data_IF_125978111476
#
_entry.id   IF_125978111476
#
_cell.length_a   1.000
_cell.length_b   1.000
_cell.length_c   1.000
_cell.angle_alpha   90.00
_cell.angle_beta   90.00
_cell.angle_gamma   90.00
#
_symmetry.space_group_name_H-M   'P 1'
#
loop_
_entity.id
_entity.type
_entity.pdbx_description
1 polymer ?
#
# COMPACT_ATOMS: atom_id res chain seq x y z
N UNK A 1 -6.35 -11.00 56.63
CA UNK A 1 -5.53 -9.77 56.15
C UNK A 1 -5.10 -10.10 54.40
N UNK A 2 -5.09 -11.58 53.80
CA UNK A 2 -5.05 -11.86 52.16
C UNK A 2 -6.29 -11.16 51.79
N UNK A 3 -7.86 -11.23 51.93
CA UNK A 3 -8.97 -10.64 51.48
C UNK A 3 -8.65 -9.57 51.07
N UNK A 4 -8.04 -8.53 52.31
CA UNK A 4 -8.09 -7.35 52.03
C UNK A 4 -6.61 -6.86 51.32
N UNK A 5 -6.01 -7.56 51.37
CA UNK A 5 -4.86 -7.55 49.92
C UNK A 5 -5.35 -7.58 48.77
N UNK A 6 -6.11 -8.27 48.31
CA UNK A 6 -6.70 -8.92 47.70
C UNK A 6 -7.82 -7.80 46.81
N UNK A 7 -8.37 -7.31 48.07
CA UNK A 7 -9.72 -6.10 47.49
C UNK A 7 -8.22 -5.23 46.44
N UNK A 8 -7.62 -4.73 47.55
CA UNK A 8 -6.71 -3.22 47.11
C UNK A 8 -5.96 -3.45 46.17
N UNK A 9 -5.62 -4.84 45.63
CA UNK A 9 -4.92 -5.17 44.35
C UNK A 9 -5.62 -5.42 43.07
N UNK A 10 -7.21 -5.32 43.39
CA UNK A 10 -7.84 -5.27 42.37
C UNK A 10 -8.88 -4.11 42.21
N UNK A 11 -8.80 -2.71 43.05
CA UNK A 11 -9.29 -1.42 43.20
C UNK A 11 -7.87 -1.35 42.35
N UNK A 12 -6.51 -1.37 42.28
CA UNK A 12 -5.30 -0.77 42.01
C UNK A 12 -5.08 -1.40 40.11
N UNK A 13 -6.22 -2.62 39.45
CA UNK A 13 -6.08 -2.61 38.62
C UNK A 13 -7.13 -1.98 37.59
N UNK A 14 -8.14 -1.61 38.34
CA UNK A 14 -9.56 -1.00 37.47
C UNK A 14 -9.47 0.79 37.19
N UNK A 15 -8.23 1.34 38.09
CA UNK A 15 -7.82 2.72 38.18
C UNK A 15 -7.32 2.98 36.55
N UNK A 16 -7.32 2.40 36.12
CA UNK A 16 -7.10 2.46 33.93
C UNK A 16 -8.26 2.73 33.56
N UNK A 17 -8.93 3.68 33.68
CA UNK A 17 -9.69 4.00 32.85
C UNK A 17 -9.42 3.97 31.62
N UNK A 18 -10.74 3.79 30.38
CA UNK A 18 -10.42 4.09 29.01
C UNK A 18 -10.29 5.44 28.54
N UNK A 19 -11.17 6.37 29.59
CA UNK A 19 -10.09 7.76 28.85
C UNK A 19 -9.04 8.40 29.33
N UNK A 20 -8.05 7.70 30.43
CA UNK A 20 -6.62 7.97 29.97
C UNK A 20 -5.73 7.18 29.01
N UNK A 21 -6.07 5.88 28.42
CA UNK A 21 -5.59 5.16 27.61
C UNK A 21 -6.15 6.11 26.08
N UNK A 22 -7.17 6.62 26.47
CA UNK A 22 -6.94 8.05 25.14
C UNK A 22 -6.95 8.83 25.09
N UNK A 23 -6.49 9.49 25.83
CA UNK A 23 -5.81 10.65 26.32
C UNK A 23 -4.07 10.69 25.96
N UNK A 24 -3.81 8.84 26.55
CA UNK A 24 -2.33 8.56 26.30
C UNK A 24 -2.21 7.85 24.58
N UNK A 25 -3.21 7.33 24.29
CA UNK A 25 -2.94 8.11 22.88
C UNK A 25 -2.75 8.69 21.81
N UNK A 26 -3.95 9.42 22.43
CA UNK A 26 -3.92 11.00 21.92
C UNK A 26 -3.01 11.86 21.38
N UNK A 27 -2.62 11.58 22.46
CA UNK A 27 -0.79 12.28 23.06
C UNK A 27 0.47 11.68 21.97
N UNK A 28 0.33 9.99 21.56
CA UNK A 28 1.36 9.71 21.02
C UNK A 28 0.67 9.39 19.38
N UNK A 29 -0.35 9.83 19.48
CA UNK A 29 -0.64 9.46 17.71
C UNK A 29 -1.02 11.31 17.33
N UNK A 30 -0.73 12.16 18.18
CA UNK A 30 -0.95 13.45 17.78
C UNK A 30 -2.76 13.64 16.93
N UNK A 31 -3.70 13.98 17.36
CA UNK A 31 -4.92 14.54 16.99
C UNK A 31 -5.10 14.68 15.74
N UNK A 32 -5.30 13.03 15.37
CA UNK A 32 -6.53 12.86 14.08
C UNK A 32 -6.74 13.62 13.18
N UNK A 33 -5.57 14.64 12.43
CA UNK A 33 -5.56 15.03 11.29
C UNK A 33 -4.21 14.98 10.25
N UNK A 34 -3.81 13.72 9.46
CA UNK A 34 -2.45 13.53 8.57
C UNK A 34 -1.98 15.01 8.02
N UNK A 35 -0.77 15.28 8.43
CA UNK A 35 -0.17 16.69 7.42
C UNK A 35 -0.14 16.27 6.34
N UNK A 36 -0.23 17.44 5.65
CA UNK A 36 -0.18 17.81 3.69
C UNK A 36 1.19 16.81 3.74
N UNK A 37 2.37 16.73 4.56
CA UNK A 37 3.62 16.24 3.98
C UNK A 37 3.46 15.04 4.33
N UNK A 38 2.82 14.76 5.44
CA UNK A 38 2.26 12.78 5.80
C UNK A 38 1.62 12.36 4.18
N UNK A 39 0.70 13.08 3.71
CA UNK A 39 -0.07 13.03 2.91
C UNK A 39 0.86 12.73 1.54
N UNK A 40 1.64 13.38 1.20
CA UNK A 40 2.28 13.89 -0.13
C UNK A 40 3.31 12.60 0.18
N UNK A 41 3.92 12.42 0.88
CA UNK A 41 5.13 11.35 1.18
C UNK A 41 4.01 9.83 1.00
N UNK A 42 3.22 9.57 1.83
CA UNK A 42 2.43 8.49 1.62
C UNK A 42 1.84 8.67 -0.31
N UNK A 43 1.22 9.26 -0.53
CA UNK A 43 1.14 9.41 -2.20
C UNK A 43 2.37 9.01 -3.08
N UNK A 44 3.42 9.47 -2.71
CA UNK A 44 4.93 9.27 -3.20
C UNK A 44 5.39 7.80 -3.34
N UNK A 45 4.97 6.94 -2.15
CA UNK A 45 5.61 6.00 -1.93
C UNK A 45 3.91 5.21 -2.40
N UNK A 46 3.11 5.46 -2.51
CA UNK A 46 2.00 4.21 -3.21
C UNK A 46 2.63 4.44 -4.69
N UNK A 47 2.73 5.98 -5.62
CA UNK A 47 2.98 5.83 -6.41
C UNK A 47 4.56 5.15 -7.18
N UNK A 48 5.42 5.50 -6.37
CA UNK A 48 6.87 4.21 -6.20
C UNK A 48 6.41 2.81 -6.44
N UNK A 49 5.69 2.21 -5.40
CA UNK A 49 5.09 0.80 -5.59
C UNK A 49 4.32 0.54 -6.34
N UNK A 50 3.36 1.47 -7.38
CA UNK A 50 2.25 1.08 -8.66
C UNK A 50 3.50 0.99 -9.92
N UNK A 51 4.35 1.71 -10.25
CA UNK A 51 5.00 1.64 -10.85
C UNK A 51 6.02 0.86 -10.71
N UNK A 52 6.66 0.42 -9.87
CA UNK A 52 7.53 -0.53 -9.73
C UNK A 52 6.85 -2.24 -10.18
N UNK A 53 5.86 -2.06 -9.32
CA UNK A 53 5.02 -3.46 -9.60
C UNK A 53 4.36 -3.81 -10.65
N UNK A 54 3.96 -2.52 -11.34
CA UNK A 54 3.40 -2.33 -12.53
C UNK A 54 4.16 -2.99 -13.63
N UNK A 55 5.69 -2.14 -13.66
CA UNK A 55 6.83 -2.34 -14.69
C UNK A 55 7.49 -4.10 -14.82
N UNK A 56 7.34 -4.81 -13.33
CA UNK A 56 7.80 -5.57 -13.20
C UNK A 56 6.45 -6.42 -13.57
N UNK A 57 5.08 -6.94 -13.23
CA UNK A 57 4.42 -7.32 -13.97
C UNK A 57 4.17 -7.59 -15.51
N UNK A 58 4.97 -6.17 -16.45
CA UNK A 58 4.61 -6.19 -17.53
C UNK A 58 5.96 -6.54 -18.04
N UNK A 59 7.43 -6.80 -17.75
CA UNK A 59 8.37 -7.41 -17.82
C UNK A 59 8.43 -8.98 -17.39
N UNK A 60 7.38 -9.20 -17.36
CA UNK A 60 6.99 -11.20 -17.32
C UNK A 60 6.83 -10.93 -18.51
N UNK A 61 7.29 -12.84 -18.62
CA UNK A 61 7.08 -13.35 -20.11
C UNK A 61 5.56 -13.29 -20.40
N UNK A 62 5.43 -12.78 -21.68
CA UNK A 62 4.30 -12.47 -22.23
C UNK A 62 3.47 -11.35 -21.30
N UNK A 63 3.80 -10.39 -20.87
CA UNK A 63 3.20 -9.95 -19.60
C UNK A 63 2.83 -8.60 -20.32
N UNK A 64 3.44 -7.41 -20.91
CA UNK A 64 3.10 -6.91 -21.82
C UNK A 64 2.36 -7.12 -23.28
N UNK A 65 2.61 -8.12 -23.88
CA UNK A 65 1.74 -8.57 -25.12
C UNK A 65 0.40 -9.26 -25.01
N UNK A 66 0.66 -9.72 -23.38
CA UNK A 66 -1.41 -10.21 -23.44
C UNK A 66 -1.79 -9.13 -22.04
N UNK A 67 -1.21 -8.14 -22.06
CA UNK A 67 -1.70 -6.83 -20.99
C UNK A 67 -2.99 -6.42 -21.98
N UNK A 68 -3.90 -5.43 -21.30
CA UNK A 68 -4.58 -4.81 -21.56
C UNK A 68 -3.85 -3.35 -22.50
N UNK A 69 -2.83 -2.90 -21.54
CA UNK A 69 -1.66 -2.01 -22.34
C UNK A 69 -0.67 -2.13 -23.12
N UNK A 70 -1.39 -3.24 -24.04
CA UNK A 70 -0.46 -3.51 -25.15
C UNK A 70 -0.92 -2.20 -26.59
N UNK A 71 0.21 -1.07 -26.71
CA UNK A 71 -0.01 -0.46 -27.91
C UNK A 71 -0.17 -1.18 -29.19
N UNK A 72 -1.58 -1.43 -29.70
CA UNK A 72 -1.08 -2.03 -31.11
C UNK A 72 -0.25 -1.00 -31.90
N UNK A 73 0.18 -1.29 -33.14
CA UNK A 73 1.24 -1.28 -34.04
C UNK A 73 0.21 -0.11 -34.75
N UNK A 74 0.16 0.43 -35.30
CA UNK A 74 -0.15 1.39 -36.26
C UNK A 74 -0.03 0.56 -37.92
N UNK A 75 -1.36 1.19 -38.25
CA UNK A 75 -1.56 0.21 -39.67
C UNK A 75 -0.56 0.29 -41.02
N UNK A 76 0.25 1.33 -40.68
CA UNK A 76 1.14 1.38 -41.44
C UNK A 76 2.64 -0.04 -41.31
N UNK A 77 2.43 -0.08 -39.77
CA UNK A 77 3.63 -0.81 -39.76
C UNK A 77 3.16 -2.54 -39.48
N UNK A 78 1.83 -2.46 -39.21
CA UNK A 78 1.39 -3.98 -39.78
C UNK A 78 1.41 -4.72 -40.83
N UNK A 79 1.72 -3.60 -41.81
CA UNK A 79 1.87 -4.06 -43.02
C UNK A 79 3.00 -4.63 -43.76
N UNK A 80 3.96 -4.21 -43.09
CA UNK A 80 5.41 -4.54 -42.95
C UNK A 80 5.51 -5.93 -42.15
N UNK A 81 5.41 -6.00 -40.95
CA UNK A 81 5.87 -6.45 -39.70
C UNK A 81 4.91 -8.22 -40.55
N UNK A 82 3.28 -8.05 -41.17
CA UNK A 82 2.95 -9.11 -41.63
C UNK A 82 3.73 -9.55 -43.32
N UNK A 83 4.58 -9.21 -43.48
CA UNK A 83 5.34 -9.58 -44.60
C UNK A 83 6.48 -10.25 -43.91
N UNK A 84 6.98 -9.68 -43.50
CA UNK A 84 8.00 -10.22 -42.62
C UNK A 84 8.30 -11.09 -41.46
N UNK A 85 7.08 -11.46 -41.21
CA UNK A 85 6.71 -12.66 -40.27
C UNK A 85 6.66 -14.30 -41.49
N UNK A 86 6.66 -13.92 -42.39
CA UNK A 86 6.66 -15.38 -43.41
C UNK A 86 7.66 -15.42 -43.85
N UNK A 87 8.69 -14.48 -43.86
CA UNK A 87 9.98 -14.74 -43.68
C UNK A 87 11.02 -15.80 -43.23
N UNK A 88 11.18 -16.99 -43.40
CA UNK A 88 11.93 -17.77 -42.20
C UNK A 88 13.58 -17.22 -41.44
N UNK A 89 13.67 -17.49 -40.42
CA UNK A 89 14.35 -17.30 -39.92
C UNK A 89 15.24 -18.65 -39.32
#
# INVERSE_FOLDING_TARGET
MKKLRFLVLLTLLAACTPQELQNALGTLTGSGQLTSAEIGSGLKQALEFGISEGAQKLAEKDGYFKSQYKILLPAEARKVTDKLQNIPG
#
